data_IF_806575215094
#
_entry.id   IF_806575215094
#
_cell.length_a   1.000
_cell.length_b   1.000
_cell.length_c   1.000
_cell.angle_alpha   90.00
_cell.angle_beta   90.00
_cell.angle_gamma   90.00
#
_symmetry.space_group_name_H-M   'P 1'
#
loop_
_entity.id
_entity.type
_entity.pdbx_description
1 polymer ?
#
# COMPACT_ATOMS: atom_id res chain seq x y z
N UNK A 1 -28.93 2.70 8.60
CA UNK A 1 -27.14 3.87 8.88
C UNK A 1 -26.25 3.16 8.15
N UNK A 2 -26.04 1.66 7.86
CA UNK A 2 -24.97 0.88 7.40
C UNK A 2 -24.93 1.15 5.90
N UNK A 3 -26.09 1.44 5.36
CA UNK A 3 -25.58 1.93 3.96
C UNK A 3 -24.89 2.82 3.56
N UNK A 4 -24.64 3.64 4.41
CA UNK A 4 -23.41 5.03 3.99
C UNK A 4 -22.55 4.94 3.91
N UNK A 5 -21.66 4.23 4.87
CA UNK A 5 -19.87 3.85 4.85
C UNK A 5 -19.80 3.21 3.69
N UNK A 6 -20.65 2.00 3.58
CA UNK A 6 -20.38 1.15 2.53
C UNK A 6 -20.43 1.81 1.33
N UNK A 7 -21.57 2.92 0.76
CA UNK A 7 -21.35 3.20 -0.28
C UNK A 7 -20.21 4.50 -0.64
N UNK A 8 -19.63 4.60 1.08
CA UNK A 8 -18.28 5.66 0.71
C UNK A 8 -17.12 4.55 0.02
N UNK A 9 -17.14 3.74 0.80
CA UNK A 9 -15.52 2.64 0.65
C UNK A 9 -15.43 2.25 -0.74
N UNK A 10 -16.99 1.62 -1.66
CA UNK A 10 -17.08 0.78 -2.93
C UNK A 10 -17.14 1.89 -3.75
N UNK A 11 -17.40 3.42 -3.68
CA UNK A 11 -17.14 3.82 -5.03
C UNK A 11 -15.82 4.54 -5.31
N UNK A 12 -14.89 3.80 -4.71
CA UNK A 12 -13.58 3.98 -4.60
C UNK A 12 -13.06 3.14 -5.14
N UNK A 13 -13.17 1.98 -5.24
CA UNK A 13 -12.95 0.88 -6.45
C UNK A 13 -13.63 0.31 -7.28
N UNK A 14 -14.65 0.76 -7.67
CA UNK A 14 -15.72 0.54 -8.82
C UNK A 14 -15.29 0.94 -10.29
N UNK A 15 -14.71 2.61 -10.15
CA UNK A 15 -14.55 2.80 -11.49
C UNK A 15 -13.16 3.39 -11.85
N UNK A 16 -12.56 1.88 -12.16
CA UNK A 16 -11.68 1.78 -13.21
C UNK A 16 -11.83 1.21 -14.04
N UNK A 17 -13.53 0.94 -14.34
CA UNK A 17 -13.75 0.66 -15.94
C UNK A 17 -14.57 1.50 -16.59
N UNK A 18 -14.03 1.84 -17.52
CA UNK A 18 -15.08 2.05 -19.24
C UNK A 18 -14.84 3.51 -19.05
N UNK A 19 -13.68 4.18 -19.72
CA UNK A 19 -13.58 4.90 -21.06
C UNK A 19 -12.85 4.50 -22.12
N UNK A 20 -13.22 3.52 -23.04
CA UNK A 20 -12.28 3.05 -24.07
C UNK A 20 -12.21 4.43 -25.04
N UNK A 21 -10.68 4.58 -25.68
CA UNK A 21 -10.98 5.43 -27.08
C UNK A 21 -10.03 4.62 -27.73
N UNK A 22 -10.84 3.97 -28.95
CA UNK A 22 -9.97 3.73 -29.78
C UNK A 22 -9.36 4.69 -30.56
N UNK A 23 -8.14 5.00 -30.65
CA UNK A 23 -6.66 5.81 -32.11
C UNK A 23 -6.19 5.03 -32.01
N UNK A 24 -5.75 5.16 -33.67
CA UNK A 24 -4.95 3.68 -34.25
C UNK A 24 -3.72 4.06 -33.57
N UNK A 25 -2.89 2.79 -33.72
CA UNK A 25 -1.43 2.47 -33.57
C UNK A 25 -0.52 2.96 -35.26
N UNK A 26 -0.32 4.03 -34.98
CA UNK A 26 0.87 4.37 -35.92
C UNK A 26 2.19 4.10 -35.42
N UNK A 27 2.83 3.05 -36.33
CA UNK A 27 4.25 2.52 -36.45
C UNK A 27 5.18 3.71 -36.78
N UNK A 28 5.86 4.20 -35.78
CA UNK A 28 7.43 4.23 -36.50
C UNK A 28 8.27 3.54 -35.56
N UNK A 29 8.74 3.56 -37.22
CA UNK A 29 10.58 3.03 -36.87
C UNK A 29 11.47 3.64 -36.67
N UNK A 30 12.31 3.14 -35.89
CA UNK A 30 13.58 3.93 -35.92
C UNK A 30 14.44 4.78 -36.15
N UNK A 31 15.29 5.25 -35.56
CA UNK A 31 16.25 6.04 -35.41
C UNK A 31 17.27 6.13 -34.30
N UNK A 32 18.23 4.91 -34.80
CA UNK A 32 19.28 5.34 -33.47
C UNK A 32 19.93 6.51 -33.74
N UNK A 33 20.59 7.33 -32.17
CA UNK A 33 21.20 8.13 -32.33
C UNK A 33 22.12 8.33 -30.63
N UNK A 34 23.11 7.48 -30.56
CA UNK A 34 24.29 7.26 -29.28
C UNK A 34 24.11 8.68 -28.92
N UNK A 35 24.03 8.70 -27.59
CA UNK A 35 24.02 9.34 -26.36
C UNK A 35 24.00 8.25 -24.81
N UNK A 36 25.39 8.50 -24.91
CA UNK A 36 26.05 7.83 -23.35
C UNK A 36 25.21 7.80 -22.33
N UNK A 37 24.03 6.82 -21.55
CA UNK A 37 23.66 6.76 -20.57
C UNK A 37 24.96 6.29 -19.59
N UNK A 38 24.80 7.24 -18.36
CA UNK A 38 25.61 7.10 -17.43
C UNK A 38 25.05 5.60 -16.47
N UNK A 39 26.11 4.89 -16.44
CA UNK A 39 25.57 3.50 -15.76
C UNK A 39 24.81 3.74 -14.69
N UNK A 40 23.43 2.99 -14.63
CA UNK A 40 22.74 3.05 -13.77
C UNK A 40 23.48 1.44 -13.13
N UNK A 41 24.45 2.04 -11.71
CA UNK A 41 24.94 0.95 -11.03
C UNK A 41 23.57 0.57 -9.92
N UNK A 42 23.08 -0.50 -10.21
CA UNK A 42 21.64 -0.36 -8.57
C UNK A 42 22.49 -0.02 -7.11
N UNK A 43 22.17 0.46 -6.94
CA UNK A 43 22.07 1.27 -5.78
C UNK A 43 21.35 0.48 -4.86
N UNK A 44 21.75 -0.44 -3.87
CA UNK A 44 21.11 -0.94 -2.67
C UNK A 44 20.37 0.07 -2.28
N UNK A 45 18.55 0.33 -1.79
CA UNK A 45 18.40 0.86 -1.12
C UNK A 45 18.00 0.46 0.75
N UNK A 46 19.43 0.36 0.78
CA UNK A 46 19.42 0.25 2.05
C UNK A 46 20.02 1.59 3.12
N UNK A 47 19.33 2.12 3.81
CA UNK A 47 19.66 3.06 4.40
C UNK A 47 21.25 3.79 4.44
N UNK A 48 22.18 4.53 4.59
CA UNK A 48 23.78 4.27 4.93
C UNK A 48 23.69 4.33 6.61
N UNK A 49 24.24 3.05 6.72
CA UNK A 49 24.31 2.57 8.43
C UNK A 49 23.58 1.31 8.57
N UNK A 50 23.01 0.49 7.53
CA UNK A 50 22.13 -0.54 7.81
C UNK A 50 23.13 -1.98 7.40
N UNK A 51 23.29 -2.35 8.18
CA UNK A 51 24.65 -4.04 7.78
C UNK A 51 24.00 -4.61 6.76
N UNK A 52 24.60 -4.75 5.59
CA UNK A 52 23.91 -5.62 4.85
C UNK A 52 24.16 -6.99 5.10
N UNK A 53 22.88 -8.17 5.45
CA UNK A 53 22.25 -9.14 5.36
C UNK A 53 23.43 -10.33 5.19
N UNK A 54 24.27 -11.03 5.74
CA UNK A 54 24.84 -11.92 4.81
C UNK A 54 24.19 -12.83 3.85
N UNK A 55 24.19 -13.38 2.94
CA UNK A 55 23.30 -14.38 2.51
C UNK A 55 24.01 -15.48 2.94
N UNK A 56 22.87 -16.08 3.63
CA UNK A 56 22.99 -17.34 4.82
C UNK A 56 22.24 -17.31 6.12
N UNK A 57 22.19 -16.31 6.92
CA UNK A 57 20.88 -16.19 8.13
C UNK A 57 19.71 -16.50 7.20
N UNK A 58 18.90 -17.71 7.40
CA UNK A 58 17.62 -17.92 7.58
C UNK A 58 16.85 -16.87 8.51
N UNK A 59 16.61 -16.50 8.16
CA UNK A 59 15.14 -14.86 9.02
C UNK A 59 14.31 -16.24 9.06
N UNK A 60 13.65 -16.50 10.06
CA UNK A 60 12.49 -17.14 10.86
C UNK A 60 11.57 -15.86 10.12
N UNK A 61 10.82 -15.57 8.97
CA UNK A 61 9.78 -14.36 10.26
C UNK A 61 9.20 -15.08 11.07
N UNK A 62 8.37 -14.49 11.84
CA UNK A 62 7.09 -15.35 12.94
C UNK A 62 6.36 -15.10 12.10
N UNK A 63 5.87 -16.89 11.55
CA UNK A 63 5.04 -16.84 10.91
C UNK A 63 3.48 -17.94 11.49
N UNK A 64 3.49 -16.51 12.43
CA UNK A 64 2.34 -16.77 13.71
C UNK A 64 2.89 -15.64 14.67
N UNK A 65 2.05 -15.30 14.80
CA UNK A 65 1.83 -14.15 15.84
C UNK A 65 1.04 -14.33 16.67
N UNK A 66 1.60 -14.91 17.89
CA UNK A 66 1.36 -15.42 19.60
C UNK A 66 -0.26 -15.00 19.49
N UNK A 67 -0.89 -15.95 20.03
CA UNK A 67 -2.39 -14.76 20.68
C UNK A 67 -3.29 -14.15 19.56
N UNK A 68 -3.01 -14.40 18.48
CA UNK A 68 -4.07 -14.01 17.60
C UNK A 68 -3.94 -14.89 16.34
N UNK A 69 -6.06 -14.98 16.60
CA UNK A 69 -6.13 -15.95 15.59
C UNK A 69 -5.93 -15.95 14.67
N UNK A 70 -5.79 -16.87 13.40
CA UNK A 70 -4.91 -16.64 11.77
C UNK A 70 -6.00 -15.85 11.33
N UNK A 71 -7.29 -16.38 11.49
CA UNK A 71 -8.62 -15.98 10.84
C UNK A 71 -9.26 -14.75 11.55
N UNK A 72 -8.55 -13.56 11.07
CA UNK A 72 -9.36 -12.41 11.51
C UNK A 72 -10.57 -11.71 11.47
N UNK A 73 -11.26 -12.33 10.02
CA UNK A 73 -12.54 -12.64 9.78
C UNK A 73 -13.28 -13.27 7.98
N UNK A 74 -14.43 -13.35 8.04
CA UNK A 74 -15.12 -13.72 6.83
C UNK A 74 -16.05 -12.96 6.55
N UNK A 75 -16.15 -12.51 5.02
CA UNK A 75 -17.46 -12.34 4.61
C UNK A 75 -17.92 -13.61 3.62
N UNK A 76 -19.06 -14.02 3.53
CA UNK A 76 -19.79 -14.97 2.33
C UNK A 76 -17.92 -16.20 1.91
N UNK A 77 -17.77 -16.02 1.33
CA UNK A 77 -16.67 -17.14 0.55
C UNK A 77 -14.87 -16.47 0.86
N UNK A 78 -15.59 -14.70 1.59
CA UNK A 78 -14.15 -14.42 1.52
C UNK A 78 -13.35 -14.79 3.36
N UNK A 79 -12.42 -14.73 2.93
CA UNK A 79 -11.60 -14.91 4.44
C UNK A 79 -10.20 -14.03 4.33
N UNK A 80 -10.28 -12.84 5.57
CA UNK A 80 -9.06 -12.62 5.74
C UNK A 80 -7.84 -13.19 7.04
N UNK A 81 -7.19 -13.43 6.70
CA UNK A 81 -6.20 -13.90 7.41
C UNK A 81 -4.58 -13.45 7.53
N UNK A 82 -3.67 -13.88 8.36
CA UNK A 82 -2.11 -13.91 8.58
C UNK A 82 -1.65 -14.72 7.34
N UNK A 83 -0.61 -14.73 6.75
CA UNK A 83 -0.04 -15.97 6.13
C UNK A 83 0.91 -16.29 7.48
N UNK A 84 0.36 -17.95 7.24
CA UNK A 84 1.01 -19.21 8.33
C UNK A 84 2.09 -19.88 7.42
N UNK A 85 2.41 -19.46 6.21
CA UNK A 85 3.44 -20.29 5.67
C UNK A 85 4.21 -19.96 4.68
N UNK A 86 5.21 -19.69 4.60
CA UNK A 86 6.30 -19.39 3.09
C UNK A 86 5.89 -19.57 1.84
N UNK A 87 4.89 -20.24 1.50
CA UNK A 87 4.01 -21.00 0.44
C UNK A 87 3.13 -19.61 0.20
N UNK A 88 2.35 -18.96 0.77
CA UNK A 88 1.36 -18.02 1.17
C UNK A 88 2.06 -17.00 0.68
N UNK A 89 2.69 -16.40 1.23
CA UNK A 89 3.85 -15.16 0.71
C UNK A 89 4.12 -15.32 -0.62
N UNK A 90 4.40 -16.52 -1.30
CA UNK A 90 5.22 -16.78 -2.79
C UNK A 90 3.47 -16.75 -3.33
N UNK A 91 2.48 -16.67 -3.05
CA UNK A 91 1.43 -16.58 -3.58
C UNK A 91 0.94 -15.09 -3.11
N UNK A 92 1.09 -14.38 -2.56
CA UNK A 92 1.21 -12.92 -2.38
C UNK A 92 2.05 -12.17 -3.18
N UNK A 93 3.37 -13.42 -3.21
CA UNK A 93 4.10 -12.06 -4.01
C UNK A 93 4.01 -12.27 -6.00
N UNK A 94 3.28 -13.25 -6.18
CA UNK A 94 2.46 -13.95 -7.35
C UNK A 94 1.53 -12.89 -7.78
N UNK A 95 0.52 -12.59 -6.72
CA UNK A 95 -0.90 -11.56 -7.05
C UNK A 95 0.01 -10.39 -6.95
N UNK A 96 1.04 -9.87 -6.13
CA UNK A 96 1.25 -8.34 -6.52
C UNK A 96 2.16 -8.43 -7.96
N UNK A 97 2.62 -9.42 -8.10
CA UNK A 97 3.53 -9.36 -9.73
C UNK A 97 2.22 -9.04 -10.77
N UNK A 98 1.48 -9.82 -10.70
CA UNK A 98 0.03 -9.87 -11.68
C UNK A 98 -0.65 -8.36 -11.53
N UNK A 99 -0.53 -7.96 -10.42
CA UNK A 99 -1.54 -6.57 -10.31
C UNK A 99 0.07 -5.13 -10.75
N UNK A 100 1.03 -5.11 -10.02
CA UNK A 100 1.84 -3.91 -10.55
C UNK A 100 2.16 -4.19 -11.71
N UNK A 101 2.91 -5.42 -11.98
CA UNK A 101 3.81 -5.40 -13.71
C UNK A 101 2.92 -5.92 -14.91
N UNK A 102 1.80 -6.57 -14.73
CA UNK A 102 0.84 -7.17 -15.92
C UNK A 102 -0.06 -5.93 -16.15
N UNK A 103 -0.96 -5.60 -14.97
CA UNK A 103 -1.96 -4.48 -14.56
C UNK A 103 -1.73 -3.07 -14.60
N UNK A 104 -0.63 -2.90 -14.10
CA UNK A 104 -0.38 -1.35 -13.53
C UNK A 104 0.72 -1.16 -14.53
N UNK A 105 1.55 -1.96 -15.41
CA UNK A 105 2.62 -1.75 -16.08
C UNK A 105 3.90 -0.99 -15.35
N UNK A 106 3.72 -1.42 -13.95
CA UNK A 106 5.21 -1.07 -13.18
C UNK A 106 6.60 -2.14 -14.34
N UNK A 107 7.74 -1.20 -14.23
CA UNK A 107 9.25 -1.75 -14.89
C UNK A 107 9.59 -2.94 -13.57
N UNK A 108 9.51 -4.03 -13.93
CA UNK A 108 9.75 -5.26 -13.38
C UNK A 108 11.49 -5.34 -13.61
N UNK A 109 12.40 -5.95 -12.45
CA UNK A 109 13.67 -5.91 -12.26
C UNK A 109 13.64 -7.79 -12.69
N UNK A 110 15.18 -7.83 -13.66
CA UNK A 110 15.23 -9.24 -14.51
C UNK A 110 14.74 -10.43 -13.28
N UNK A 111 15.14 -10.34 -12.00
CA UNK A 111 14.93 -11.35 -11.19
C UNK A 111 13.26 -11.64 -10.88
N UNK A 112 12.33 -10.50 -10.56
CA UNK A 112 10.97 -10.33 -10.89
C UNK A 112 10.38 -11.02 -12.20
N UNK A 113 11.01 -10.47 -13.43
CA UNK A 113 10.55 -11.27 -14.60
C UNK A 113 10.12 -12.82 -14.77
N UNK A 114 11.95 -13.30 -14.01
CA UNK A 114 11.55 -14.90 -14.50
C UNK A 114 10.92 -15.56 -13.04
N UNK A 115 10.75 -14.97 -12.24
CA UNK A 115 10.61 -15.96 -10.63
C UNK A 115 9.10 -15.60 -10.96
N UNK A 116 8.08 -14.16 -11.89
CA UNK A 116 6.90 -14.02 -12.10
C UNK A 116 6.64 -13.62 -10.36
N UNK A 117 7.34 -13.02 -9.73
CA UNK A 117 7.08 -12.58 -8.54
C UNK A 117 7.53 -11.38 -7.92
N UNK A 118 6.77 -10.41 -7.50
CA UNK A 118 7.61 -8.93 -6.61
C UNK A 118 7.92 -9.27 -5.75
N UNK A 119 9.20 -9.66 -5.20
CA UNK A 119 10.17 -9.74 -3.89
C UNK A 119 10.59 -8.60 -3.52
N UNK A 120 10.99 -8.83 -2.46
CA UNK A 120 11.91 -7.55 -1.55
C UNK A 120 12.67 -7.88 -0.18
N UNK A 121 13.37 -7.81 0.42
CA UNK A 121 13.87 -8.30 1.40
C UNK A 121 12.52 -7.70 2.70
N UNK A 122 11.50 -6.93 2.61
CA UNK A 122 11.19 -6.79 3.57
C UNK A 122 9.82 -7.61 3.66
N UNK A 123 9.61 -8.85 2.56
CA UNK A 123 8.89 -9.81 2.41
C UNK A 123 9.43 -11.26 3.73
N UNK A 124 10.48 -10.59 4.29
CA UNK A 124 11.07 -11.86 5.22
C UNK A 124 11.12 -11.31 6.80
N UNK A 125 10.53 -9.92 6.75
CA UNK A 125 10.25 -9.45 8.28
C UNK A 125 8.83 -8.96 8.33
N UNK A 126 7.80 -8.90 7.43
CA UNK A 126 6.94 -8.40 7.21
C UNK A 126 5.86 -9.50 7.97
N UNK A 127 4.98 -9.21 8.22
CA UNK A 127 3.36 -10.07 8.16
C UNK A 127 2.95 -10.26 7.27
N UNK A 128 2.51 -10.59 6.21
CA UNK A 128 1.61 -10.56 5.36
C UNK A 128 -0.22 -10.86 5.50
N UNK A 129 -0.88 -10.04 5.48
CA UNK A 129 -2.16 -10.63 5.78
C UNK A 129 -2.60 -10.52 3.97
N UNK A 130 -3.97 -11.26 3.90
CA UNK A 130 -4.06 -12.16 2.52
C UNK A 130 -6.13 -12.32 2.49
N UNK A 131 -6.33 -11.97 1.48
CA UNK A 131 -7.92 -12.61 1.02
C UNK A 131 -7.93 -13.50 0.42
N UNK A 132 -8.48 -14.37 0.84
CA UNK A 132 -8.86 -15.73 0.24
C UNK A 132 -9.93 -15.48 -0.08
N UNK A 133 -10.42 -16.31 -0.75
CA UNK A 133 -11.77 -16.75 -1.26
C UNK A 133 -11.83 -18.60 -1.81
N UNK A 134 -12.51 -19.03 -0.76
CA UNK A 134 -13.16 -20.58 -0.54
C UNK A 134 -13.30 -20.67 -1.96
N UNK A 135 -14.20 -20.45 -2.55
CA UNK A 135 -15.27 -20.97 -3.72
C UNK A 135 -14.44 -20.68 -4.81
N UNK A 136 -13.19 -20.01 -5.04
CA UNK A 136 -12.28 -20.02 -6.35
C UNK A 136 -11.43 -21.09 -5.94
N UNK A 137 -10.61 -21.58 -6.99
CA UNK A 137 -9.48 -21.94 -6.88
C UNK A 137 -8.29 -21.55 -7.49
N UNK A 138 -7.20 -22.14 -6.83
CA UNK A 138 -5.97 -21.87 -7.88
C UNK A 138 -5.50 -23.36 -8.26
N UNK A 139 -5.67 -23.99 -9.34
CA UNK A 139 -5.48 -25.35 -10.00
C UNK A 139 -3.68 -25.05 -10.29
N UNK A 140 -2.95 -25.75 -9.87
CA UNK A 140 -1.52 -26.29 -10.78
C UNK A 140 -1.52 -27.52 -11.12
N UNK A 141 -1.04 -28.01 -12.12
CA UNK A 141 -0.52 -29.47 -12.57
C UNK A 141 -0.22 -30.41 -11.18
N UNK A 142 -0.41 -31.18 -11.04
CA UNK A 142 0.29 -32.72 -10.26
C UNK A 142 -0.14 -31.86 -8.95
N UNK A 143 -0.96 -31.13 -8.04
CA UNK A 143 -1.12 -30.26 -7.25
C UNK A 143 -2.90 -30.24 -7.00
N UNK A 144 -2.91 -31.01 -5.62
CA UNK A 144 -4.39 -30.02 -5.07
C UNK A 144 -4.81 -28.91 -5.50
N UNK A 145 -6.16 -28.65 -6.14
CA UNK A 145 -6.62 -27.30 -5.50
C UNK A 145 -6.43 -26.61 -4.61
N UNK A 146 -6.70 -25.37 -4.03
CA UNK A 146 -6.42 -24.79 -3.39
C UNK A 146 -7.40 -23.30 -3.90
N UNK A 147 -7.80 -22.68 -2.31
CA UNK A 147 -8.46 -21.49 -2.59
C UNK A 147 -7.63 -20.47 -2.56
N UNK A 148 -8.40 -19.68 -3.94
CA UNK A 148 -7.58 -18.58 -4.17
C UNK A 148 -7.11 -17.34 -3.17
N UNK A 149 -5.67 -16.87 -3.10
CA UNK A 149 -5.57 -15.71 -2.70
C UNK A 149 -6.13 -14.80 -3.88
N UNK A 150 -6.64 -13.55 -3.40
CA UNK A 150 -7.16 -12.33 -4.03
C UNK A 150 -6.88 -10.75 -3.30
N UNK A 151 -6.35 -10.89 -2.52
CA UNK A 151 -6.22 -9.63 -1.90
C UNK A 151 -4.76 -9.73 -0.88
N UNK A 152 -3.88 -8.97 -0.90
CA UNK A 152 -2.45 -9.00 0.15
C UNK A 152 -2.42 -7.56 0.62
N UNK A 153 -1.96 -7.47 2.14
CA UNK A 153 -1.20 -6.44 2.56
C UNK A 153 0.45 -6.71 3.16
N UNK A 154 0.61 -5.47 3.10
CA UNK A 154 2.26 -6.17 4.13
C UNK A 154 2.20 -5.38 5.24
N UNK A 155 2.49 -5.58 6.02
CA UNK A 155 2.05 -5.53 7.61
C UNK A 155 3.24 -5.35 8.44
N UNK A 156 4.17 -3.96 8.53
CA UNK A 156 5.46 -3.86 9.38
C UNK A 156 5.34 -2.82 10.40
N UNK A 157 5.46 -3.92 11.78
CA UNK A 157 5.43 -3.16 12.91
C UNK A 157 6.99 -2.05 13.30
N UNK A 158 6.79 -1.54 13.99
CA UNK A 158 7.96 -0.38 14.64
C UNK A 158 8.80 -1.55 15.07
N UNK A 159 8.73 -2.10 15.77
CA UNK A 159 9.56 -3.38 16.90
C UNK A 159 10.33 -4.61 15.93
N UNK A 160 9.38 -4.53 14.95
CA UNK A 160 10.44 -5.38 13.49
C UNK A 160 11.46 -4.30 12.90
N UNK A 161 11.01 -3.02 12.38
CA UNK A 161 12.16 -2.72 11.19
C UNK A 161 12.80 -1.94 12.24
N UNK A 162 12.89 -1.53 13.72
CA UNK A 162 13.86 -0.87 14.49
C UNK A 162 15.01 -2.06 14.90
N UNK A 163 14.51 -3.74 14.58
CA UNK A 163 15.32 -4.46 14.05
C UNK A 163 16.10 -5.08 13.02
N UNK A 164 15.77 -4.46 11.87
CA UNK A 164 16.11 -4.80 10.80
C UNK A 164 16.82 -4.01 9.71
N UNK A 165 15.70 -3.32 8.99
CA UNK A 165 16.07 -2.25 8.04
C UNK A 165 15.49 -1.13 8.22
N UNK A 166 14.78 -0.68 8.80
CA UNK A 166 13.85 0.53 9.39
C UNK A 166 12.53 0.21 8.51
N UNK A 167 11.94 1.59 8.84
CA UNK A 167 10.77 1.43 7.95
C UNK A 167 11.29 1.13 6.07
N UNK A 168 10.04 0.63 5.79
CA UNK A 168 10.54 0.77 3.72
C UNK A 168 10.06 2.45 3.37
N UNK A 169 9.04 3.17 4.02
CA UNK A 169 9.27 4.63 3.63
C UNK A 169 10.04 5.39 4.06
N UNK A 170 10.87 5.09 4.76
CA UNK A 170 12.17 5.45 5.38
C UNK A 170 13.42 6.10 3.75
N UNK A 171 12.85 4.83 2.97
CA UNK A 171 13.79 5.14 1.58
C UNK A 171 13.26 6.37 0.75
N UNK A 172 12.40 6.84 1.41
CA UNK A 172 11.86 8.16 0.11
C UNK A 172 10.92 9.59 1.23
N UNK A 173 11.10 8.98 2.39
CA UNK A 173 11.12 10.19 3.15
C UNK A 173 11.71 10.03 5.12
N UNK A 174 11.85 11.22 5.23
CA UNK A 174 12.79 11.86 6.68
C UNK A 174 11.28 11.31 7.56
N UNK A 175 11.15 10.17 7.77
CA UNK A 175 10.63 10.11 9.21
C UNK A 175 11.34 9.93 10.78
N UNK A 176 12.35 10.12 10.62
CA UNK A 176 12.87 10.46 12.17
C UNK A 176 12.80 11.61 13.04
N UNK A 177 12.22 12.45 12.68
CA UNK A 177 11.58 14.04 13.25
C UNK A 177 10.17 13.60 13.68
N UNK A 178 9.41 12.34 13.03
CA UNK A 178 8.40 11.77 13.05
C UNK A 178 8.31 10.94 14.64
N UNK A 179 8.82 9.82 14.68
CA UNK A 179 9.23 8.99 15.78
C UNK A 179 9.56 10.09 16.96
N UNK A 180 10.61 11.14 16.90
CA UNK A 180 11.22 12.05 18.03
C UNK A 180 10.30 12.55 18.21
N UNK A 181 9.07 13.00 17.63
CA UNK A 181 7.98 13.93 18.43
C UNK A 181 6.68 12.94 19.12
N UNK A 182 7.17 11.17 18.56
CA UNK A 182 5.74 10.90 19.00
C UNK A 182 6.35 9.37 20.00
N UNK A 183 7.35 9.41 21.22
CA UNK A 183 7.82 8.84 21.90
C UNK A 183 6.96 8.00 22.61
N UNK A 184 7.61 6.54 22.33
CA UNK A 184 6.63 5.41 23.12
C UNK A 184 5.11 4.88 22.21
N UNK A 185 5.44 5.64 21.09
CA UNK A 185 4.20 5.51 19.96
C UNK A 185 5.16 4.02 19.36
N UNK A 186 3.59 3.14 19.09
CA UNK A 186 3.98 1.78 18.22
C UNK A 186 3.28 2.20 17.00
N UNK A 187 3.90 2.57 15.39
CA UNK A 187 3.89 2.30 14.37
C UNK A 187 3.71 1.20 13.76
N UNK A 188 2.90 1.21 12.85
CA UNK A 188 2.45 0.04 11.85
C UNK A 188 2.52 0.71 10.79
N UNK A 189 3.30 0.22 9.74
CA UNK A 189 3.92 0.28 8.23
C UNK A 189 2.86 -0.58 7.41
N UNK A 190 1.78 0.03 6.48
CA UNK A 190 1.30 -0.58 5.31
C UNK A 190 1.85 -0.29 3.97
N UNK A 191 2.19 -1.59 3.39
CA UNK A 191 2.66 -1.26 2.25
C UNK A 191 1.88 -2.49 1.04
N UNK A 192 2.34 -2.58 0.33
CA UNK A 192 2.33 -3.51 -1.24
C UNK A 192 0.53 -3.75 -1.43
N UNK A 193 -0.10 -2.90 -0.96
CA UNK A 193 -1.71 -3.17 -0.95
C UNK A 193 -1.75 -3.20 -2.09
N UNK A 194 -2.89 -4.38 -2.30
CA UNK A 194 -3.47 -4.79 -3.90
C UNK A 194 -4.24 -5.93 -3.76
N UNK A 195 -5.33 -5.59 -4.73
CA UNK A 195 -6.79 -6.90 -4.86
C UNK A 195 -7.18 -6.82 -6.14
N UNK A 196 -6.94 -8.19 -6.62
CA UNK A 196 -7.14 -8.70 -8.35
C UNK A 196 -8.22 -8.07 -8.71
N UNK A 197 -8.34 -6.93 -9.95
CA UNK A 197 -9.29 -6.65 -10.23
C UNK A 197 -10.79 -7.33 -10.12
N UNK A 198 -11.25 -8.34 -10.41
CA UNK A 198 -12.45 -8.44 -9.62
C UNK A 198 -12.94 -8.86 -8.60
N UNK A 199 -11.85 -8.60 -7.95
CA UNK A 199 -12.28 -9.00 -5.86
C UNK A 199 -12.25 -7.24 -5.40
N UNK A 200 -11.96 -6.19 -6.31
CA UNK A 200 -11.69 -4.80 -6.33
C UNK A 200 -13.54 -4.17 -5.84
N UNK A 201 -13.95 -4.99 -4.74
CA UNK A 201 -15.25 -4.63 -4.16
C UNK A 201 -15.62 -4.34 -3.11
N UNK A 202 -16.31 -3.82 -2.64
CA UNK A 202 -16.50 -2.92 -0.78
C UNK A 202 -16.42 -4.42 0.15
N UNK A 203 -16.95 -5.47 -0.36
CA UNK A 203 -16.79 -6.71 0.38
C UNK A 203 -15.14 -7.06 0.69
N UNK A 204 -14.36 -6.94 -0.34
CA UNK A 204 -12.93 -7.34 -0.11
C UNK A 204 -11.79 -6.05 0.85
N UNK A 205 -12.85 -4.81 0.36
CA UNK A 205 -11.99 -3.40 1.57
C UNK A 205 -12.28 -3.51 2.49
N UNK A 206 -13.86 -3.89 3.13
CA UNK A 206 -14.26 -3.90 4.26
C UNK A 206 -13.52 -5.39 4.99
N UNK A 207 -13.30 -6.15 4.77
CA UNK A 207 -12.71 -7.40 5.01
C UNK A 207 -11.12 -7.05 4.95
N UNK A 208 -10.31 -6.04 4.42
CA UNK A 208 -9.15 -5.74 4.48
C UNK A 208 -8.88 -5.25 5.86
N UNK A 209 -9.89 -3.72 5.96
CA UNK A 209 -9.37 -3.16 7.24
C UNK A 209 -10.06 -3.56 8.25
N UNK A 210 -10.83 -4.81 8.53
CA UNK A 210 -11.02 -5.73 9.49
C UNK A 210 -9.77 -6.01 10.02
N UNK A 211 -9.52 -6.87 8.62
CA UNK A 211 -8.20 -7.72 9.62
C UNK A 211 -7.20 -6.82 9.67
N UNK A 212 -6.68 -5.50 9.19
CA UNK A 212 -6.07 -4.50 9.94
C UNK A 212 -6.35 -4.14 11.29
N UNK A 213 -7.61 -3.89 11.76
CA UNK A 213 -8.00 -3.21 12.65
C UNK A 213 -7.94 -4.44 13.75
N UNK A 214 -8.00 -5.80 13.47
CA UNK A 214 -8.04 -6.73 14.23
C UNK A 214 -6.02 -6.74 14.83
N UNK A 215 -5.42 -6.27 13.46
CA UNK A 215 -4.20 -6.95 14.01
C UNK A 215 -3.64 -5.18 14.84
N UNK A 216 -4.20 -4.72 14.76
CA UNK A 216 -4.07 -3.16 15.30
C UNK A 216 -4.35 -2.93 16.69
N UNK A 217 -5.46 -3.26 17.06
CA UNK A 217 -5.99 -3.98 18.52
C UNK A 217 -5.07 -5.02 19.26
N UNK A 218 -4.82 -5.95 18.52
CA UNK A 218 -3.85 -7.29 19.01
C UNK A 218 -2.29 -6.44 19.69
N UNK A 219 -1.90 -5.50 18.25
CA UNK A 219 -0.75 -5.18 18.35
C UNK A 219 -0.39 -3.84 19.15
N UNK A 220 -1.27 -3.33 19.54
CA UNK A 220 -1.64 -1.79 20.51
C UNK A 220 -0.66 -0.77 19.54
N UNK A 221 -1.26 -0.88 18.33
CA UNK A 221 -0.71 0.44 17.34
C UNK A 221 -1.64 1.33 17.35
N UNK A 222 -0.49 2.41 17.51
CA UNK A 222 -0.84 3.76 17.81
C UNK A 222 -1.33 4.57 16.50
N UNK A 223 -0.30 4.01 15.36
CA UNK A 223 -0.55 5.11 14.56
C UNK A 223 -0.22 4.03 13.17
N UNK A 224 -0.97 4.96 11.85
CA UNK A 224 -0.93 3.17 10.87
C UNK A 224 0.20 4.44 10.14
N UNK A 225 1.48 4.31 9.25
CA UNK A 225 2.20 4.88 8.15
C UNK A 225 2.40 4.17 6.92
N UNK A 226 2.55 5.28 5.58
CA UNK A 226 3.12 4.39 4.34
C UNK A 226 2.99 5.57 3.62
N UNK A 227 3.14 5.18 2.25
CA UNK A 227 3.21 5.82 0.96
C UNK A 227 1.94 5.26 0.62
N UNK A 228 1.26 6.52 -0.07
CA UNK A 228 0.16 6.20 -1.46
C UNK A 228 0.55 6.55 -2.26
N UNK A 229 -0.27 6.04 -3.90
CA UNK A 229 0.79 5.89 -5.18
C UNK A 229 -0.45 7.12 -6.16
N UNK A 230 0.00 8.41 -6.46
CA UNK A 230 -1.18 8.75 -7.73
C UNK A 230 -0.47 8.13 -8.90
N UNK A 231 -1.39 7.68 -9.93
CA UNK A 231 -0.92 7.02 -10.71
C UNK A 231 -0.13 8.52 -11.89
N UNK A 232 0.97 8.28 -12.40
CA UNK A 232 1.82 9.14 -12.78
C UNK A 232 2.77 9.71 -12.27
N UNK A 233 3.81 10.26 -13.62
CA UNK A 233 5.47 10.28 -12.71
C UNK A 233 5.40 11.55 -13.21
N UNK A 234 4.36 12.49 -13.86
CA UNK A 234 4.42 14.10 -14.30
C UNK A 234 4.01 14.75 -12.88
N UNK A 235 4.46 15.47 -11.90
CA UNK A 235 3.83 16.24 -10.85
C UNK A 235 3.07 17.27 -11.67
N UNK A 236 3.16 18.04 -12.74
CA UNK A 236 2.48 19.39 -13.11
C UNK A 236 1.12 18.93 -13.57
N UNK A 237 0.50 17.51 -14.05
CA UNK A 237 -0.34 16.29 -14.66
C UNK A 237 -1.20 16.58 -13.03
N UNK A 238 -0.34 16.12 -12.56
CA UNK A 238 -0.98 15.60 -10.51
C UNK A 238 -0.69 17.19 -9.76
N UNK A 239 -0.62 18.69 -10.67
CA UNK A 239 -0.66 19.66 -9.78
C UNK A 239 -2.19 19.68 -8.71
N UNK A 240 -3.19 19.40 -9.54
CA UNK A 240 -4.63 19.65 -8.43
C UNK A 240 -4.59 18.45 -7.31
N UNK A 241 -4.31 17.14 -7.60
CA UNK A 241 -4.56 16.67 -6.28
C UNK A 241 -3.57 16.84 -5.55
N UNK A 242 -1.92 17.10 -6.08
CA UNK A 242 -0.81 17.16 -4.79
C UNK A 242 -1.40 18.42 -3.72
N UNK A 243 -1.91 19.66 -4.66
CA UNK A 243 -2.27 20.87 -4.08
C UNK A 243 -3.17 20.67 -2.73
N UNK A 244 -4.56 19.79 -3.67
CA UNK A 244 -5.65 19.60 -2.33
C UNK A 244 -4.68 19.25 -0.93
N UNK A 245 -3.93 17.69 -1.31
CA UNK A 245 -3.49 16.98 0.02
C UNK A 245 -2.29 18.24 0.72
N UNK A 246 -1.72 18.91 0.13
CA UNK A 246 -1.26 19.96 1.05
C UNK A 246 -1.50 20.80 2.08
N UNK A 247 -3.05 21.12 0.98
CA UNK A 247 -3.69 22.38 1.19
C UNK A 247 -4.60 22.12 2.65
N UNK A 248 -5.41 20.97 2.08
CA UNK A 248 -6.71 20.44 3.14
C UNK A 248 -6.50 19.04 3.90
N UNK A 249 -5.23 18.67 3.57
CA UNK A 249 -5.20 17.24 4.47
C UNK A 249 -3.74 17.14 4.90
N UNK A 250 -3.00 18.25 4.91
CA UNK A 250 -1.68 18.34 5.48
C UNK A 250 -1.77 17.45 6.86
N UNK A 251 -0.59 16.59 7.12
CA UNK A 251 -0.17 16.36 8.57
C UNK A 251 -0.30 17.86 9.65
N UNK A 252 -0.18 17.43 10.98
CA UNK A 252 0.23 17.87 11.87
C UNK A 252 1.93 17.66 11.75
N UNK A 253 2.71 19.08 11.95
CA UNK A 253 4.08 18.80 12.11
C UNK A 253 4.31 17.52 12.94
N UNK A 254 4.22 17.33 14.26
CA UNK A 254 4.48 16.24 15.16
C UNK A 254 4.16 14.75 14.28
N UNK A 255 3.31 14.59 13.50
CA UNK A 255 3.26 13.55 12.72
C UNK A 255 3.58 13.93 10.76
N UNK A 256 4.15 14.88 10.23
CA UNK A 256 4.84 15.16 9.36
C UNK A 256 6.07 14.66 9.02
N UNK A 257 5.65 13.94 8.09
CA UNK A 257 7.30 13.27 7.51
C UNK A 257 7.43 13.86 6.02
N UNK A 258 8.30 14.39 5.90
CA UNK A 258 8.71 14.79 4.64
C UNK A 258 9.69 14.12 3.72
N UNK A 259 9.30 14.41 2.28
CA UNK A 259 10.12 14.07 1.04
C UNK A 259 11.72 14.00 1.21
N UNK A 260 12.80 12.95 1.04
CA UNK A 260 13.70 12.76 1.28
C UNK A 260 14.54 14.11 -0.17
N UNK A 261 15.54 15.36 0.43
CA UNK A 261 15.90 16.09 -0.27
C UNK A 261 16.04 15.75 -1.57
N UNK A 262 16.77 14.80 -2.03
CA UNK A 262 17.15 14.08 -3.46
C UNK A 262 15.94 13.78 -3.99
N UNK A 263 14.93 13.62 -3.57
CA UNK A 263 13.47 12.85 -3.93
C UNK A 263 12.45 13.78 -3.69
N UNK A 264 12.83 14.94 -2.92
CA UNK A 264 11.63 15.96 -3.15
C UNK A 264 11.02 16.41 -4.06
N UNK A 265 9.73 16.24 -4.45
CA UNK A 265 8.84 16.82 -5.41
C UNK A 265 7.55 17.98 -4.43
N UNK A 266 7.87 19.04 -5.14
CA UNK A 266 6.61 20.23 -4.22
C UNK A 266 5.16 19.82 -4.79
N UNK A 267 4.64 19.88 -3.55
CA UNK A 267 3.12 19.28 -4.03
C UNK A 267 2.00 20.34 -3.83
N UNK A 268 2.20 22.00 -3.35
CA UNK A 268 1.78 23.09 -3.47
C UNK A 268 1.96 24.32 -4.66
N UNK A 269 1.05 23.15 -6.01
CA UNK A 269 1.74 23.88 -7.29
C UNK A 269 1.04 24.59 -7.38
N UNK A 270 -0.69 25.05 -6.93
CA UNK A 270 -1.76 25.81 -6.94
C UNK A 270 -1.83 26.82 -6.16
N UNK A 271 -2.22 27.79 -6.10
CA UNK A 271 -2.42 28.44 -4.85
C UNK A 271 -4.11 27.60 -4.36
N UNK A 272 -3.63 28.37 -3.08
CA UNK A 272 -5.25 27.39 -2.27
C UNK A 272 -6.48 27.83 -3.13
N UNK A 273 -6.19 28.92 -3.24
CA UNK A 273 -8.18 29.73 -3.29
C UNK A 273 -8.49 29.02 -4.89
N UNK A 274 -7.45 28.50 -6.03
CA UNK A 274 -7.21 27.72 -7.20
C UNK A 274 -7.67 25.97 -7.34
N UNK A 275 -7.74 25.68 -5.91
CA UNK A 275 -7.65 24.54 -5.87
C UNK A 275 -9.97 24.02 -5.58
N UNK A 276 -9.78 23.87 -6.49
CA UNK A 276 -11.58 22.97 -6.34
C UNK A 276 -11.74 21.79 -5.80
N UNK A 277 -11.74 21.73 -4.63
CA UNK A 277 -11.79 20.52 -3.45
C UNK A 277 -12.97 19.29 -4.18
N UNK A 278 -14.01 19.87 -5.45
CA UNK A 278 -14.57 18.52 -5.38
C UNK A 278 -13.77 17.91 -6.62
N UNK A 279 -13.43 18.97 -7.61
CA UNK A 279 -12.42 18.61 -8.96
C UNK A 279 -11.35 17.71 -8.25
N UNK A 280 -10.09 18.22 -7.20
CA UNK A 280 -9.25 17.84 -6.85
C UNK A 280 -10.12 16.05 -6.11
N UNK A 281 -11.06 15.91 -5.03
CA UNK A 281 -11.54 14.84 -5.00
C UNK A 281 -12.02 13.91 -5.70
N UNK A 282 -11.92 14.33 -7.06
CA UNK A 282 -12.60 13.05 -8.05
C UNK A 282 -10.80 12.86 -8.83
N UNK A 283 -10.55 13.64 -8.63
CA UNK A 283 -9.01 13.15 -9.59
C UNK A 283 -8.51 12.06 -8.46
N UNK A 284 -8.34 12.52 -7.19
CA UNK A 284 -7.55 11.25 -6.50
C UNK A 284 -7.76 9.87 -6.62
N UNK A 285 -6.90 8.71 -6.29
CA UNK A 285 -6.88 7.82 -6.10
C UNK A 285 -7.88 7.07 -5.23
N UNK A 286 -8.56 5.88 -5.68
CA UNK A 286 -9.64 5.63 -4.90
C UNK A 286 -9.20 5.33 -2.93
N UNK A 287 -8.01 4.72 -3.04
CA UNK A 287 -6.95 4.64 -2.22
C UNK A 287 -6.86 5.85 -0.98
N UNK A 288 -6.93 6.81 -1.49
CA UNK A 288 -6.32 7.97 -1.38
C UNK A 288 -7.66 8.68 -0.43
N UNK A 289 -8.86 8.83 -1.09
CA UNK A 289 -9.94 8.99 -0.67
C UNK A 289 -10.52 7.76 0.25
N UNK A 290 -10.11 6.86 0.17
CA UNK A 290 -10.16 6.13 1.39
C UNK A 290 -9.71 6.53 2.83
N UNK A 291 -8.50 6.59 2.44
CA UNK A 291 -7.68 7.08 3.76
C UNK A 291 -8.21 8.48 4.28
N UNK A 292 -8.41 9.54 3.16
CA UNK A 292 -9.28 10.83 3.59
C UNK A 292 -10.18 10.80 4.53
N UNK A 293 -10.93 9.77 4.36
CA UNK A 293 -12.72 9.24 4.70
C UNK A 293 -12.25 8.45 6.29
N UNK A 294 -11.17 8.53 6.43
CA UNK A 294 -10.83 7.56 8.19
C UNK A 294 -9.90 8.75 8.55
N UNK A 295 -9.54 9.76 8.35
CA UNK A 295 -9.22 10.97 9.19
C UNK A 295 -7.56 11.21 8.80
N UNK A 296 -7.07 10.09 7.68
CA UNK A 296 -5.71 9.88 7.56
C UNK A 296 -5.14 11.61 6.64
N UNK A 297 -3.86 12.08 7.19
CA UNK A 297 -3.59 13.35 6.61
C UNK A 297 -2.20 12.65 5.92
N UNK A 298 -1.58 13.90 5.40
CA UNK A 298 -0.32 13.61 4.14
C UNK A 298 1.07 14.26 4.42
N UNK A 299 2.14 13.86 4.39
CA UNK A 299 3.12 14.59 4.74
C UNK A 299 3.86 15.84 3.62
N UNK A 300 4.91 16.34 3.97
CA UNK A 300 5.58 17.35 3.27
C UNK A 300 6.43 16.46 1.46
N UNK A 301 5.63 17.15 0.86
CA UNK A 301 6.43 16.46 -0.32
C UNK A 301 6.07 15.10 -0.84
N UNK A 302 6.37 15.25 -1.92
CA UNK A 302 6.11 13.88 -2.97
C UNK A 302 6.97 13.33 -3.39
N UNK A 303 7.14 12.07 -4.05
CA UNK A 303 8.11 11.25 -4.44
C UNK A 303 7.86 10.32 -5.84
N UNK A 304 8.60 11.01 -6.95
CA UNK A 304 8.26 10.24 -8.23
C UNK A 304 8.76 8.74 -8.11
N UNK A 305 8.65 7.65 -8.37
CA UNK A 305 8.63 6.67 -8.64
C UNK A 305 8.39 5.73 -10.03
N UNK A 306 9.76 5.82 -10.51
CA UNK A 306 9.90 6.08 -12.05
C UNK A 306 9.70 4.40 -12.06
N UNK A 307 9.67 3.06 -11.27
CA UNK A 307 9.06 1.80 -11.42
C UNK A 307 8.51 1.40 -11.24
N UNK A 308 7.47 1.82 -10.40
CA UNK A 308 5.61 1.91 -10.55
C UNK A 308 5.39 3.03 -10.99
N UNK A 309 5.85 4.02 -11.76
CA UNK A 309 5.45 5.00 -12.78
C UNK A 309 4.13 5.55 -11.97
N UNK A 310 4.54 6.07 -10.95
CA UNK A 310 3.68 6.90 -9.50
C UNK A 310 4.41 7.79 -9.33
N UNK A 311 3.59 8.77 -8.46
CA UNK A 311 3.84 9.97 -7.51
C UNK A 311 3.57 9.57 -6.59
N UNK A 312 3.93 9.43 -5.25
CA UNK A 312 3.63 8.60 -3.99
C UNK A 312 3.62 10.12 -2.98
N UNK A 313 2.99 9.86 -2.02
CA UNK A 313 2.66 10.32 -1.41
C UNK A 313 2.92 10.24 0.61
N UNK A 314 3.42 10.27 1.69
CA UNK A 314 3.27 10.34 2.58
C UNK A 314 2.17 9.91 3.14
N UNK A 315 1.44 9.09 4.13
CA UNK A 315 0.51 8.71 4.49
C UNK A 315 0.50 8.69 6.31
N UNK A 316 -0.18 9.17 7.43
CA UNK A 316 -0.38 8.97 8.60
C UNK A 316 -1.44 9.16 9.18
N UNK A 317 -2.14 7.99 9.73
CA UNK A 317 -3.57 7.57 10.82
C UNK A 317 -3.03 7.78 11.92
N UNK A 318 -3.02 8.22 12.43
CA UNK A 318 -3.38 8.38 13.99
C UNK A 318 -4.48 7.28 14.59
N UNK A 319 -4.25 6.17 14.96
CA UNK A 319 -5.62 4.97 15.37
C UNK A 319 -6.90 6.04 16.36
N UNK A 320 -6.78 7.41 17.18
CA UNK A 320 -7.36 7.92 17.81
C UNK A 320 -8.27 8.85 16.70
N UNK A 321 -7.24 9.30 15.66
CA UNK A 321 -8.25 10.11 14.64
C UNK A 321 -9.50 9.31 13.83
N UNK A 322 -9.29 7.88 14.18
CA UNK A 322 -10.26 6.78 13.07
C UNK A 322 -11.67 7.45 14.46
N UNK A 323 -12.73 8.17 13.36
CA UNK A 323 -14.37 8.46 14.19
C UNK A 323 -14.27 7.02 14.49
N UNK A 324 -15.33 7.32 15.93
CA UNK A 324 -16.00 6.47 16.67
C UNK A 324 -17.02 5.16 15.68
N UNK A 325 -17.60 6.38 14.55
CA UNK A 325 -18.35 5.90 13.61
C UNK A 325 -17.96 4.01 13.07
N UNK A 326 -16.87 4.26 12.44
CA UNK A 326 -15.82 3.87 11.81
C UNK A 326 -15.15 2.62 13.15
N UNK A 327 -14.78 2.75 14.17
CA UNK A 327 -14.38 1.80 14.92
C UNK A 327 -15.82 0.73 15.59
N UNK A 328 -16.55 1.12 15.39
CA UNK A 328 -17.78 0.20 15.43
C UNK A 328 -18.12 -0.86 14.49
N UNK A 329 -18.04 -0.06 13.35
CA UNK A 329 -17.92 -1.31 12.10
C UNK A 329 -16.91 -2.22 12.00
N UNK A 330 -15.53 -2.45 12.49
CA UNK A 330 -14.22 -3.42 12.59
C UNK A 330 -13.94 -4.15 14.07
N UNK A 331 -15.10 -3.63 14.68
CA UNK A 331 -14.38 -3.67 16.33
C UNK A 331 -15.45 -5.05 16.50
N UNK A 332 -15.05 -5.91 17.38
CA UNK A 332 -15.32 -7.55 17.91
C UNK A 332 -17.00 -7.96 17.59
N UNK A 333 -17.61 -6.59 18.18
CA UNK A 333 -19.28 -6.26 18.09
C UNK A 333 -19.90 -6.97 16.89
N UNK A 334 -19.01 -6.49 15.57
CA UNK A 334 -19.10 -6.69 14.40
C UNK A 334 -19.07 -8.19 13.83
N UNK A 335 -18.25 -8.68 14.32
CA UNK A 335 -18.48 -10.64 14.27
C UNK A 335 -19.83 -11.33 14.53
N UNK A 336 -20.69 -10.35 15.61
CA UNK A 336 -22.09 -11.09 15.47
C UNK A 336 -22.79 -10.87 14.84
N UNK A 337 -22.90 -10.16 13.74
CA UNK A 337 -23.96 -9.67 13.30
C UNK A 337 -24.04 -10.33 11.53
N UNK A 338 -22.51 -10.59 10.98
CA UNK A 338 -22.23 -11.16 9.76
C UNK A 338 -22.70 -12.68 9.66
N UNK A 339 -22.68 -12.99 10.69
CA UNK A 339 -23.72 -14.58 10.66
C UNK A 339 -25.15 -15.38 10.37
#
# INVERSE_FOLDING_TARGET
MVANFARGASAVWLNSGEKGVSGPITRLKQRSAEAGLPGFGGRSLIPPGATPIRFGERFKAPLATPGLDPSLGRIGSLEVRLATKKSEIRRAQRLRFSVFYEEMAAMPSGMAMLSRRDVDDYDAVCDHLLVIDHAATEAKPFRKPRPKVVGTYRLLRQDIADRHFGFYTAGEYDIAPLLASNPGKRLLELGRSCVLKPYRTKRTVELLWHGIYAYVLHHRIDALIGCASLEGTDPERLALPLSFLHHHARAPESWCAQALPGRYVRMDRLAREAVDPKAALQALPPLIKGYLRVGATFGDGAVVDYQFGTTDVFVVLPVTAIAARYLGHFGPAANRRAA
#
